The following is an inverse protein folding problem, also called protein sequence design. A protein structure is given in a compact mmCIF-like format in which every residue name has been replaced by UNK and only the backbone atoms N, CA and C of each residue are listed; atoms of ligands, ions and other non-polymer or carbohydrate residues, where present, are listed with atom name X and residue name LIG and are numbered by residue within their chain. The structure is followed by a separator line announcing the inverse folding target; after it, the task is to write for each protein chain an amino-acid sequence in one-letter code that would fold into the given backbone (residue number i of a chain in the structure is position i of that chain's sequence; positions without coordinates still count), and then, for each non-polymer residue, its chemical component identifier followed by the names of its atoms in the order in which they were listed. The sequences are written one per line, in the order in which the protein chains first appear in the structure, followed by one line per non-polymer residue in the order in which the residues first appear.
data_IF_104116270049
#
_entry.id   IF_104116270049
#
_cell.length_a   1.000
_cell.length_b   1.000
_cell.length_c   1.000
_cell.angle_alpha   90.00
_cell.angle_beta   90.00
_cell.angle_gamma   90.00
#
_symmetry.space_group_name_H-M   'P 1'
#
loop_
_entity.id
_entity.type
_entity.pdbx_description
1 polymer ?
#
# COMPACT_ATOMS: atom_id res chain seq x y z
N UNK A 1 -17.97 -3.89 12.93
CA UNK A 1 -17.90 -5.19 11.59
C UNK A 1 -18.89 -5.01 11.03
N UNK A 2 -19.34 -4.88 9.77
CA UNK A 2 -20.61 -5.17 8.39
C UNK A 2 -20.70 -6.62 8.60
N UNK A 3 -21.82 -6.92 9.53
CA UNK A 3 -22.04 -8.25 8.63
C UNK A 3 -22.18 -8.68 7.85
N UNK A 4 -21.25 -9.50 7.20
CA UNK A 4 -20.99 -9.74 5.49
C UNK A 4 -22.40 -10.81 5.13
N UNK A 5 -22.83 -10.39 4.61
CA UNK A 5 -23.97 -11.30 3.39
C UNK A 5 -24.10 -13.18 3.77
N UNK A 6 -24.63 -13.22 3.78
CA UNK A 6 -24.14 -14.89 4.01
C UNK A 6 -24.35 -15.54 2.30
N UNK A 7 -23.25 -15.74 2.00
CA UNK A 7 -22.67 -16.33 1.02
C UNK A 7 -24.01 -17.41 0.35
N UNK A 8 -23.86 -17.28 -0.32
CA UNK A 8 -24.70 -18.40 -1.78
C UNK A 8 -23.41 -19.37 -1.67
N UNK A 9 -23.90 -21.00 -1.47
CA UNK A 9 -23.13 -21.70 -1.17
C UNK A 9 -22.67 -22.56 -2.96
N UNK A 10 -23.64 -22.10 -3.84
CA UNK A 10 -23.75 -21.77 -5.29
C UNK A 10 -22.46 -21.02 -5.82
N UNK A 11 -21.77 -20.12 -5.41
CA UNK A 11 -21.55 -19.00 -5.78
C UNK A 11 -19.89 -19.80 -6.64
N UNK A 12 -19.53 -19.01 -7.67
CA UNK A 12 -17.98 -19.70 -8.01
C UNK A 12 -17.38 -18.53 -7.30
N UNK A 13 -16.57 -19.34 -6.72
CA UNK A 13 -15.45 -19.38 -5.86
C UNK A 13 -13.80 -18.28 -6.83
N UNK A 14 -13.42 -17.06 -6.63
CA UNK A 14 -12.16 -16.51 -7.52
C UNK A 14 -10.94 -17.45 -7.12
N UNK A 15 -10.60 -17.86 -8.67
CA UNK A 15 -9.53 -18.76 -7.67
C UNK A 15 -8.07 -17.98 -8.55
N UNK A 16 -7.20 -17.96 -7.32
CA UNK A 16 -6.08 -17.07 -7.15
C UNK A 16 -4.61 -17.71 -7.21
N UNK A 17 -3.95 -17.07 -8.14
CA UNK A 17 -2.30 -17.01 -8.08
C UNK A 17 -1.58 -16.10 -7.88
N UNK A 18 -0.68 -16.40 -7.14
CA UNK A 18 0.31 -15.69 -7.02
C UNK A 18 1.71 -15.74 -6.89
N UNK A 19 2.81 -14.78 -7.93
CA UNK A 19 3.85 -14.43 -8.79
C UNK A 19 5.11 -13.94 -7.87
N UNK A 20 6.08 -14.73 -7.27
CA UNK A 20 6.87 -13.70 -7.26
C UNK A 20 6.64 -13.71 -5.16
N UNK A 21 7.46 -15.18 -4.43
CA UNK A 21 6.89 -15.40 -3.04
C UNK A 21 7.94 -14.58 -2.34
N UNK A 22 8.50 -12.95 -2.21
CA UNK A 22 9.03 -12.19 -1.47
C UNK A 22 8.73 -12.77 -0.19
N UNK A 23 9.02 -11.44 0.50
CA UNK A 23 8.18 -11.01 1.93
C UNK A 23 7.35 -10.34 1.63
N UNK A 24 6.90 -9.51 0.73
CA UNK A 24 5.52 -8.93 0.33
C UNK A 24 4.94 -10.01 -0.46
N UNK A 25 4.95 -11.31 -1.23
CA UNK A 25 4.51 -12.12 -1.83
C UNK A 25 3.81 -12.94 -0.76
N UNK A 26 4.57 -13.61 0.31
CA UNK A 26 4.53 -14.19 1.72
C UNK A 26 3.16 -13.31 2.42
N UNK A 27 3.16 -12.12 2.66
CA UNK A 27 2.13 -11.34 2.91
C UNK A 27 0.89 -11.31 2.27
N UNK A 28 1.06 -11.34 1.17
CA UNK A 28 -0.55 -11.60 -0.13
C UNK A 28 -0.76 -13.17 0.43
N UNK A 29 -0.33 -14.19 0.39
CA UNK A 29 -0.44 -15.44 0.49
C UNK A 29 -1.12 -15.10 1.88
N UNK A 30 -0.38 -14.71 2.91
CA UNK A 30 -1.71 -14.93 4.35
C UNK A 30 -2.55 -14.34 3.93
N UNK A 31 -2.43 -12.99 3.52
CA UNK A 31 -4.02 -12.11 3.60
C UNK A 31 -4.87 -13.21 2.47
N UNK A 32 -4.72 -13.67 1.59
CA UNK A 32 -5.66 -14.61 0.61
C UNK A 32 -6.04 -15.61 1.96
N UNK A 33 -5.22 -16.31 2.60
CA UNK A 33 -5.84 -17.46 3.41
C UNK A 33 -6.25 -17.32 4.21
N UNK A 34 -6.15 -15.96 5.19
CA UNK A 34 -7.08 -15.42 5.99
C UNK A 34 -8.60 -14.94 5.16
N UNK A 35 -8.69 -14.19 3.83
CA UNK A 35 -10.02 -14.48 3.19
C UNK A 35 -10.74 -15.63 2.63
N UNK A 36 -10.00 -16.97 2.70
CA UNK A 36 -10.51 -18.26 2.23
C UNK A 36 -11.94 -18.39 2.82
N UNK A 37 -11.46 -18.75 4.68
CA UNK A 37 -12.70 -18.76 5.39
C UNK A 37 -14.14 -18.16 5.18
N UNK A 38 -13.86 -17.11 4.63
CA UNK A 38 -15.09 -16.03 3.85
C UNK A 38 -16.11 -16.53 2.50
N UNK A 39 -15.49 -17.93 1.73
CA UNK A 39 -16.14 -18.77 0.95
C UNK A 39 -15.83 -18.08 -0.44
N UNK A 40 -15.60 -16.80 -0.92
CA UNK A 40 -15.46 -16.43 -2.56
C UNK A 40 -14.13 -16.01 -2.69
N UNK A 41 -13.14 -16.46 -2.39
CA UNK A 41 -12.02 -17.01 -3.21
C UNK A 41 -10.98 -17.97 -2.84
N UNK A 42 -10.30 -18.11 -3.52
CA UNK A 42 -9.52 -19.77 -2.94
C UNK A 42 -7.56 -19.38 -3.35
N UNK A 43 -6.94 -19.68 -2.78
CA UNK A 43 -5.37 -19.75 -3.61
C UNK A 43 -5.15 -21.32 -3.96
N UNK A 44 -4.92 -21.31 -5.29
CA UNK A 44 -5.00 -22.61 -6.06
C UNK A 44 -3.71 -22.57 -7.28
N UNK A 45 -2.95 -21.73 -6.89
CA UNK A 45 -1.42 -21.55 -6.96
C UNK A 45 -0.67 -20.68 -6.70
N UNK A 46 0.57 -21.10 -6.59
CA UNK A 46 2.07 -20.23 -6.28
C UNK A 46 3.12 -19.87 -7.22
N UNK A 47 3.87 -19.01 -7.63
CA UNK A 47 5.35 -18.92 -8.56
C UNK A 47 6.30 -18.56 -7.63
N UNK A 48 7.82 -19.19 -7.30
CA UNK A 48 8.41 -18.67 -7.30
C UNK A 48 9.75 -19.28 -7.73
N UNK A 49 11.03 -18.68 -7.53
CA UNK A 49 12.02 -19.16 -8.45
C UNK A 49 12.56 -20.38 -7.65
N UNK A 50 12.56 -20.54 -6.32
CA UNK A 50 13.36 -21.59 -5.53
C UNK A 50 12.18 -22.91 -5.54
N UNK A 51 12.65 -23.86 -6.10
CA UNK A 51 11.81 -24.75 -5.84
C UNK A 51 11.29 -25.23 -4.73
N UNK A 52 12.56 -25.77 -3.78
CA UNK A 52 11.92 -25.88 -2.18
C UNK A 52 11.25 -25.28 -1.14
N UNK A 53 11.43 -23.66 -1.57
CA UNK A 53 10.45 -23.04 -1.09
C UNK A 53 9.38 -23.18 -1.71
N UNK A 54 8.75 -23.17 -3.17
CA UNK A 54 7.63 -23.71 -3.05
C UNK A 54 6.77 -24.86 -2.95
N UNK A 55 7.51 -25.87 -2.94
CA UNK A 55 7.22 -27.31 -2.24
C UNK A 55 6.67 -27.05 -0.70
N UNK A 56 7.72 -26.58 0.22
CA UNK A 56 7.72 -26.15 1.10
C UNK A 56 6.40 -25.31 1.62
N UNK A 57 5.63 -24.03 0.60
CA UNK A 57 4.43 -23.34 0.92
C UNK A 57 3.11 -23.93 0.07
N UNK A 58 3.81 -24.41 -0.91
CA UNK A 58 2.66 -25.69 -0.92
C UNK A 58 2.12 -26.83 -0.15
N UNK A 59 2.80 -27.19 0.75
CA UNK A 59 2.60 -28.63 1.75
C UNK A 59 1.60 -27.41 2.51
N UNK A 60 2.85 -26.74 3.53
CA UNK A 60 2.33 -25.63 4.66
C UNK A 60 1.05 -25.31 4.41
N UNK A 61 0.90 -24.67 3.40
CA UNK A 61 -1.16 -23.95 3.24
C UNK A 61 -1.51 -24.44 2.27
N UNK A 62 -1.57 -25.87 1.78
CA UNK A 62 -2.27 -26.75 0.94
C UNK A 62 -2.85 -26.43 0.05
N UNK A 63 -1.73 -25.53 -1.03
CA UNK A 63 -2.14 -25.55 -2.29
C UNK A 63 -1.58 -26.50 -3.34
N UNK A 64 -2.92 -26.32 -4.49
CA UNK A 64 -2.54 -27.20 -5.31
C UNK A 64 -1.54 -27.12 -6.37
N UNK A 65 -1.48 -25.85 -7.24
CA UNK A 65 -0.45 -25.74 -7.89
C UNK A 65 0.75 -25.11 -7.46
N UNK A 66 1.48 -25.46 -7.33
CA UNK A 66 3.30 -25.16 -7.53
C UNK A 66 4.18 -25.09 -8.44
N UNK A 67 4.79 -23.70 -8.96
CA UNK A 67 5.31 -23.41 -10.32
C UNK A 67 6.56 -22.83 -9.56
N UNK A 68 7.72 -23.04 -10.67
CA UNK A 68 9.04 -22.29 -10.76
C UNK A 68 9.25 -21.25 -11.92
N UNK A 69 8.29 -21.22 -13.05
CA UNK A 69 8.06 -20.49 -14.13
C UNK A 69 6.35 -19.95 -14.20
N UNK A 70 6.37 -18.61 -14.30
CA UNK A 70 5.21 -17.57 -14.35
C UNK A 70 4.20 -18.35 -15.31
N UNK A 71 5.56 -18.61 -16.48
CA UNK A 71 4.41 -19.01 -17.90
C UNK A 71 3.44 -20.12 -18.21
N UNK A 72 4.23 -21.00 -16.85
CA UNK A 72 3.56 -22.79 -16.82
C UNK A 72 2.53 -22.28 -15.98
N UNK A 73 2.60 -21.44 -14.38
CA UNK A 73 1.45 -21.29 -13.59
C UNK A 73 0.29 -20.61 -14.88
N UNK A 74 0.54 -19.47 -15.24
CA UNK A 74 -0.13 -19.08 -15.89
C UNK A 74 -1.35 -19.89 -16.99
N UNK A 75 -0.85 -21.30 -17.61
CA UNK A 75 -1.24 -22.09 -17.97
C UNK A 75 -2.10 -22.97 -16.92
N UNK A 76 -1.88 -22.82 -15.84
CA UNK A 76 -3.22 -23.27 -15.14
C UNK A 76 -4.81 -22.94 -15.89
N UNK A 77 -5.56 -24.07 -15.55
CA UNK A 77 -6.90 -24.09 -16.37
C UNK A 77 -7.98 -23.27 -15.38
N UNK A 78 -7.30 -23.16 -14.23
CA UNK A 78 -8.48 -22.86 -12.83
C UNK A 78 -8.24 -20.99 -12.77
N UNK A 79 -7.03 -20.44 -13.16
CA UNK A 79 -7.04 -18.91 -13.19
C UNK A 79 -8.60 -17.94 -12.76
N UNK A 80 -8.71 -17.19 -12.43
CA UNK A 80 -9.39 -15.80 -12.33
C UNK A 80 -8.65 -14.54 -11.89
N UNK A 81 -8.09 -15.00 -11.49
CA UNK A 81 -7.18 -13.65 -10.84
C UNK A 81 -5.38 -13.89 -10.30
N UNK A 82 -4.95 -13.03 -10.66
CA UNK A 82 -3.08 -13.03 -10.27
C UNK A 82 -2.61 -12.54 -9.49
N UNK A 83 -1.98 -12.42 -8.42
CA UNK A 83 -1.31 -11.42 -7.57
C UNK A 83 0.38 -11.49 -8.02
N UNK A 84 0.64 -10.10 -8.50
CA UNK A 84 1.92 -9.95 -9.20
C UNK A 84 3.35 -9.43 -8.10
N UNK A 85 3.70 -10.16 -7.59
CA UNK A 85 4.90 -9.88 -6.61
C UNK A 85 6.07 -9.69 -6.57
N UNK A 86 6.50 -9.66 -7.71
CA UNK A 86 7.97 -9.96 -8.34
C UNK A 86 8.82 -8.26 -8.26
N UNK A 87 9.99 -8.54 -8.58
CA UNK A 87 11.08 -7.28 -8.86
C UNK A 87 9.98 -6.07 -9.62
N UNK A 88 10.75 -4.58 -9.52
CA UNK A 88 9.59 -4.45 -10.36
C UNK A 88 9.92 -4.05 -11.65
N UNK A 89 11.21 -4.31 -11.96
CA UNK A 89 11.44 -4.80 -13.73
C UNK A 89 11.01 -5.75 -14.38
N UNK A 90 10.19 -6.73 -13.64
CA UNK A 90 9.35 -8.22 -14.02
C UNK A 90 8.20 -7.89 -14.25
N UNK A 91 7.54 -6.37 -13.73
CA UNK A 91 5.92 -6.09 -13.56
C UNK A 91 5.35 -6.04 -15.21
N UNK A 92 5.85 -5.41 -15.86
CA UNK A 92 5.21 -5.20 -16.76
C UNK A 92 4.97 -6.41 -17.92
N UNK A 93 6.08 -7.14 -18.15
CA UNK A 93 6.22 -8.56 -18.69
C UNK A 93 4.55 -9.73 -18.12
N UNK A 94 5.30 -9.51 -16.63
CA UNK A 94 4.29 -10.76 -16.14
C UNK A 94 2.48 -9.88 -16.02
N UNK A 95 2.52 -9.10 -15.66
CA UNK A 95 1.22 -8.02 -16.01
C UNK A 95 0.44 -8.03 -17.50
N UNK A 96 1.17 -7.77 -18.49
CA UNK A 96 0.93 -7.91 -19.83
C UNK A 96 0.12 -9.46 -19.84
N UNK A 97 1.27 -10.46 -19.61
CA UNK A 97 1.18 -12.11 -19.59
C UNK A 97 -0.27 -12.36 -18.97
N UNK A 98 -0.68 -11.59 -17.93
CA UNK A 98 -1.56 -12.35 -17.40
C UNK A 98 -3.14 -11.75 -18.04
N UNK A 99 -3.22 -10.38 -18.21
CA UNK A 99 -4.31 -9.90 -18.85
C UNK A 99 -4.11 -10.02 -20.78
N UNK A 100 -3.35 -10.61 -21.02
CA UNK A 100 -3.43 -11.38 -22.51
C UNK A 100 -4.37 -12.71 -22.49
N UNK A 101 -4.28 -13.30 -21.01
CA UNK A 101 -5.23 -14.66 -20.72
C UNK A 101 -6.48 -13.74 -20.41
N UNK A 102 -7.10 -12.89 -20.41
CA UNK A 102 -8.00 -12.63 -19.86
C UNK A 102 -8.59 -13.01 -18.30
N UNK A 103 -7.58 -13.03 -17.28
CA UNK A 103 -7.42 -12.76 -16.02
C UNK A 103 -7.32 -11.71 -15.25
N UNK A 104 -8.09 -10.88 -13.87
CA UNK A 104 -7.91 -10.08 -12.93
C UNK A 104 -6.67 -10.75 -12.79
N UNK A 105 -6.17 -9.11 -12.25
CA UNK A 105 -4.56 -8.99 -11.64
C UNK A 105 -4.22 -7.55 -10.80
N UNK A 106 -3.77 -7.98 -9.76
CA UNK A 106 -3.02 -7.19 -8.44
C UNK A 106 -1.52 -7.21 -9.13
N UNK A 107 -1.45 -5.98 -8.89
CA UNK A 107 -0.06 -6.11 -9.21
C UNK A 107 1.04 -5.12 -7.89
N UNK A 108 1.90 -5.58 -7.60
CA UNK A 108 2.94 -4.41 -6.54
C UNK A 108 3.36 -2.96 -7.30
N UNK A 109 3.68 -2.53 -6.23
CA UNK A 109 3.78 -1.26 -6.93
C UNK A 109 5.19 -0.74 -6.77
N UNK A 110 5.59 0.06 -8.01
CA UNK A 110 5.01 0.56 -8.86
C UNK A 110 4.80 0.13 -10.03
N UNK A 111 3.66 -0.15 -10.58
CA UNK A 111 3.46 -0.68 -11.36
C UNK A 111 3.95 -1.36 -12.58
N UNK A 112 4.76 -0.34 -13.00
CA UNK A 112 6.15 -0.50 -13.64
C UNK A 112 7.39 0.15 -13.75
N UNK A 113 8.44 0.08 -14.32
CA UNK A 113 9.62 1.22 -13.76
C UNK A 113 9.83 2.18 -15.23
N UNK A 114 8.53 2.22 -16.23
CA UNK A 114 8.26 3.17 -17.26
C UNK A 114 6.93 3.36 -17.60
N UNK A 115 6.31 4.83 -17.87
CA UNK A 115 5.65 4.80 -17.94
C UNK A 115 4.87 4.90 -19.39
N UNK A 116 5.79 5.05 -20.77
CA UNK A 116 5.29 3.90 -21.48
C UNK A 116 4.52 2.39 -21.51
N UNK A 117 5.26 1.47 -20.41
CA UNK A 117 5.37 0.44 -20.36
C UNK A 117 3.39 0.39 -19.21
N UNK A 118 3.68 1.30 -18.48
CA UNK A 118 2.01 1.31 -17.76
C UNK A 118 1.34 2.11 -18.68
N UNK A 119 1.25 2.65 -19.83
CA UNK A 119 0.15 2.91 -20.52
C UNK A 119 -0.20 2.01 -21.29
N UNK A 120 0.22 1.36 -21.89
CA UNK A 120 0.46 -0.09 -22.54
C UNK A 120 -0.87 -1.21 -21.21
N UNK A 121 -0.49 -1.40 -20.07
CA UNK A 121 -1.17 -2.38 -19.28
C UNK A 121 -2.24 -1.46 -19.20
N UNK A 122 -2.53 0.15 -18.83
CA UNK A 122 -4.07 0.23 -19.00
C UNK A 122 -4.65 0.43 -20.11
N UNK A 123 -4.17 0.15 -21.09
CA UNK A 123 -4.81 -0.45 -22.48
C UNK A 123 -5.31 -1.29 -22.56
N UNK A 124 -4.20 -2.24 -22.31
CA UNK A 124 -4.17 -3.48 -22.50
C UNK A 124 -5.84 -4.32 -21.55
N UNK A 125 -5.68 -3.91 -20.46
CA UNK A 125 -6.92 -3.93 -18.99
C UNK A 125 -8.07 -3.53 -19.42
N UNK A 126 -8.17 -2.34 -20.41
CA UNK A 126 -9.32 -1.58 -20.77
C UNK A 126 -10.00 -2.59 -21.96
N UNK A 127 -9.06 -2.87 -22.67
CA UNK A 127 -9.13 -4.17 -24.02
C UNK A 127 -9.66 -5.13 -23.82
N UNK A 128 -9.29 -5.99 -22.90
CA UNK A 128 -10.01 -6.93 -21.84
C UNK A 128 -10.88 -7.03 -20.88
N UNK A 129 -11.54 -6.32 -20.77
CA UNK A 129 -12.10 -5.79 -19.83
C UNK A 129 -12.02 -6.28 -18.22
N UNK A 130 -10.83 -6.52 -17.66
CA UNK A 130 -10.37 -6.83 -16.64
C UNK A 130 -10.13 -5.79 -15.34
N UNK A 131 -10.28 -6.13 -14.29
CA UNK A 131 -10.16 -5.53 -12.97
C UNK A 131 -8.96 -5.81 -13.02
N UNK A 132 -8.17 -4.55 -12.56
CA UNK A 132 -7.01 -4.34 -12.39
C UNK A 132 -6.57 -3.56 -10.81
N UNK A 133 -5.44 -3.49 -10.12
CA UNK A 133 -4.92 -3.38 -8.82
C UNK A 133 -3.86 -3.05 -8.49
N UNK A 134 -3.63 -1.92 -8.02
CA UNK A 134 -1.85 -1.93 -7.67
C UNK A 134 -1.86 -1.34 -6.25
N UNK A 135 -1.34 -1.95 -5.17
CA UNK A 135 -1.21 -2.55 -3.88
C UNK A 135 -0.60 -1.40 -2.97
N UNK A 136 -1.19 -0.05 -3.35
CA UNK A 136 -1.03 1.15 -2.56
C UNK A 136 -1.98 0.70 -0.74
N UNK A 137 -1.55 -0.16 -0.38
CA UNK A 137 -1.94 -0.75 0.37
C UNK A 137 -2.54 0.52 1.93
N UNK A 138 -1.90 1.86 1.97
CA UNK A 138 -2.01 2.72 2.90
C UNK A 138 -3.31 3.35 2.79
N UNK A 139 -4.06 3.37 1.67
CA UNK A 139 -5.40 3.84 1.66
C UNK A 139 -6.31 2.93 2.63
N UNK A 140 -5.93 1.88 3.38
CA UNK A 140 -6.57 0.77 3.96
C UNK A 140 -6.80 0.81 5.16
N UNK A 141 -5.54 1.63 5.60
CA UNK A 141 -5.65 1.54 7.32
C UNK A 141 -7.16 2.32 7.66
N UNK A 142 -7.73 1.70 8.66
CA UNK A 142 -8.65 2.46 9.46
C UNK A 142 -8.94 4.24 9.39
N UNK A 143 -8.42 4.07 9.57
CA UNK A 143 -8.00 6.21 10.35
C UNK A 143 -8.01 7.22 8.85
N UNK A 144 -7.56 6.10 7.66
CA UNK A 144 -7.08 6.89 6.73
C UNK A 144 -8.46 7.16 5.84
N UNK A 145 -9.60 5.93 6.07
CA UNK A 145 -11.08 5.69 5.95
C UNK A 145 -11.69 6.89 6.07
N UNK A 146 -11.57 6.98 7.35
CA UNK A 146 -12.39 7.89 8.02
C UNK A 146 -11.98 9.60 7.77
N UNK A 147 -10.58 9.80 7.56
CA UNK A 147 -10.22 11.27 6.83
C UNK A 147 -10.71 11.62 5.57
N UNK A 148 -10.65 10.43 4.78
CA UNK A 148 -11.11 10.57 3.56
C UNK A 148 -12.20 11.26 3.60
N UNK A 149 -13.61 10.55 4.39
CA UNK A 149 -14.95 10.83 4.77
C UNK A 149 -14.96 11.92 5.17
N UNK A 150 -14.37 12.19 6.65
CA UNK A 150 -14.02 13.82 6.51
C UNK A 150 -14.02 15.38 5.80
N UNK A 151 -12.70 14.56 5.22
CA UNK A 151 -12.53 15.05 3.88
C UNK A 151 -13.76 15.53 2.81
N UNK A 152 -14.33 14.55 2.71
CA UNK A 152 -15.48 14.52 1.50
C UNK A 152 -17.01 14.93 2.00
N UNK A 153 -16.63 14.95 3.62
CA UNK A 153 -17.99 15.99 4.61
C UNK A 153 -17.82 17.27 4.59
N UNK A 154 -16.41 18.02 3.89
CA UNK A 154 -16.07 19.15 3.98
C UNK A 154 -15.78 19.95 5.54
N UNK A 155 -15.50 19.06 6.13
CA UNK A 155 -14.60 19.14 7.68
C UNK A 155 -13.76 20.17 7.81
N UNK A 156 -12.90 19.98 6.82
CA UNK A 156 -11.58 21.17 7.07
C UNK A 156 -11.96 22.40 6.13
N UNK A 157 -13.24 22.67 5.42
CA UNK A 157 -13.48 23.20 4.92
C UNK A 157 -12.60 23.29 2.92
N UNK A 158 -12.10 24.60 2.78
CA UNK A 158 -11.54 24.50 1.53
C UNK A 158 -9.84 24.21 1.73
N UNK A 159 -9.79 23.10 0.98
CA UNK A 159 -8.54 22.63 1.37
C UNK A 159 -7.40 23.67 0.41
N UNK A 160 -6.11 24.07 1.89
CA UNK A 160 -5.21 24.76 0.54
C UNK A 160 -3.92 24.18 0.61
N UNK A 161 -3.48 23.58 1.30
CA UNK A 161 -1.97 22.12 1.54
C UNK A 161 -2.40 21.17 1.44
N UNK A 162 -1.13 19.75 1.21
CA UNK A 162 -1.00 19.05 1.70
C UNK A 162 0.55 18.76 1.59
N UNK A 163 1.43 18.51 3.07
CA UNK A 163 2.49 17.87 3.38
C UNK A 163 2.89 16.78 4.07
N UNK A 164 4.03 16.53 3.96
CA UNK A 164 4.48 15.72 4.84
C UNK A 164 5.72 14.89 4.05
N UNK A 165 6.23 13.14 4.74
CA UNK A 165 7.21 12.58 4.59
C UNK A 165 6.90 11.27 4.73
N UNK A 166 8.03 10.50 4.02
CA UNK A 166 7.82 9.25 4.32
C UNK A 166 9.80 8.54 4.10
N UNK A 167 10.00 8.39 5.49
CA UNK A 167 11.34 8.37 6.07
C UNK A 167 11.30 7.30 6.18
N UNK A 168 13.14 6.47 6.20
CA UNK A 168 13.18 5.16 6.61
C UNK A 168 14.60 5.18 6.93
N UNK A 169 15.75 4.41 7.42
CA UNK A 169 16.48 4.18 8.30
C UNK A 169 16.99 2.82 7.28
N UNK A 170 17.02 2.21 6.74
CA UNK A 170 17.27 0.40 6.48
C UNK A 170 18.05 0.45 5.30
N UNK A 171 18.74 1.73 4.70
CA UNK A 171 19.16 1.89 3.48
C UNK A 171 20.82 2.89 4.06
N UNK A 172 20.63 3.00 5.18
CA UNK A 172 21.24 4.09 5.91
C UNK A 172 23.00 3.83 5.85
N UNK A 173 23.20 2.78 5.58
CA UNK A 173 24.79 2.63 5.51
C UNK A 173 25.33 1.75 4.34
N UNK A 174 26.81 1.70 3.80
CA UNK A 174 27.03 1.18 2.76
C UNK A 174 27.13 -0.03 2.62
N UNK A 175 26.67 -0.66 3.72
CA UNK A 175 26.38 -2.30 4.14
C UNK A 175 24.83 -2.36 3.62
N UNK A 176 24.18 -1.50 3.65
CA UNK A 176 22.92 -1.89 3.33
C UNK A 176 22.78 -2.10 1.65
N UNK A 177 22.10 -3.69 1.64
CA UNK A 177 22.03 -3.86 0.29
C UNK A 177 20.55 -4.50 0.12
N UNK A 178 19.99 -4.10 -1.18
CA UNK A 178 18.55 -4.35 -1.55
C UNK A 178 18.65 -4.10 -2.66
N UNK A 179 18.26 -5.16 -3.11
CA UNK A 179 17.89 -5.19 -4.88
C UNK A 179 17.41 -3.90 -5.72
N UNK A 180 16.57 -3.38 -4.79
CA UNK A 180 16.06 -1.89 -5.19
C UNK A 180 17.49 -0.57 -5.35
N UNK A 181 18.47 -1.06 -4.86
CA UNK A 181 19.50 -0.27 -5.04
C UNK A 181 20.00 -0.04 -6.59
N UNK A 182 19.85 -1.27 -7.42
CA UNK A 182 19.99 -1.39 -8.39
C UNK A 182 19.14 -1.49 -9.20
N UNK A 183 19.54 0.11 -10.41
CA UNK A 183 18.38 0.44 -11.04
C UNK A 183 17.96 -0.45 -12.47
N UNK A 184 18.51 -1.33 -12.74
CA UNK A 184 17.93 -2.88 -13.45
C UNK A 184 17.08 -3.78 -12.97
N UNK A 185 17.32 -3.41 -11.73
CA UNK A 185 15.71 -4.42 -10.79
C UNK A 185 14.94 -3.39 -10.61
N UNK A 186 15.34 -2.24 -9.75
CA UNK A 186 14.39 -1.61 -9.17
C UNK A 186 13.47 -0.29 -10.27
N UNK A 187 14.51 -0.11 -11.51
CA UNK A 187 13.79 1.25 -12.05
C UNK A 187 15.29 2.35 -11.71
N UNK A 188 14.85 3.21 -12.26
CA UNK A 188 15.89 4.36 -12.27
C UNK A 188 15.49 5.11 -11.25
N UNK A 189 14.56 5.42 -10.47
CA UNK A 189 14.40 6.07 -9.80
C UNK A 189 13.86 4.92 -7.94
N UNK A 190 14.44 5.31 -6.99
CA UNK A 190 14.37 4.26 -5.63
C UNK A 190 13.67 5.11 -4.59
N UNK A 191 14.36 6.01 -4.25
CA UNK A 191 13.28 6.21 -2.85
C UNK A 191 11.73 7.20 -3.15
N UNK A 192 11.67 7.97 -4.03
CA UNK A 192 10.58 8.26 -4.59
C UNK A 192 9.89 7.30 -5.34
N UNK A 193 10.23 6.34 -5.93
CA UNK A 193 9.79 4.93 -6.24
C UNK A 193 9.01 3.99 -5.55
N UNK A 194 9.59 3.76 -4.35
CA UNK A 194 9.59 2.53 -3.64
C UNK A 194 8.48 3.54 -2.53
N UNK A 195 8.73 4.97 -1.61
CA UNK A 195 8.33 5.15 -0.35
C UNK A 195 7.54 6.44 -0.94
N UNK A 196 8.04 7.23 -1.55
CA UNK A 196 7.18 8.27 -2.65
C UNK A 196 6.00 8.07 -3.09
N UNK A 197 5.87 7.03 -3.96
CA UNK A 197 5.01 6.42 -4.73
C UNK A 197 4.03 6.32 -3.73
N UNK A 198 3.74 5.65 -2.63
CA UNK A 198 2.74 5.54 -1.54
C UNK A 198 2.11 6.83 -1.19
N UNK A 199 2.73 7.81 -0.84
CA UNK A 199 2.56 9.08 0.02
C UNK A 199 1.98 9.91 -1.20
N UNK A 200 2.12 10.13 -2.74
CA UNK A 200 1.72 10.85 -3.62
C UNK A 200 0.05 9.93 -4.07
N UNK A 201 0.42 8.81 -3.72
CA UNK A 201 -1.58 8.05 -4.12
C UNK A 201 -2.37 8.36 -3.05
N UNK A 202 -1.58 8.39 -1.49
CA UNK A 202 -2.37 8.65 -0.71
C UNK A 202 -2.47 10.03 -0.42
N UNK A 203 -2.35 10.86 -0.96
CA UNK A 203 -2.24 12.11 -1.09
C UNK A 203 -3.70 12.51 -2.12
N UNK A 204 -3.56 11.99 -3.42
CA UNK A 204 -4.67 11.83 -4.18
C UNK A 204 -5.80 11.07 -3.93
N UNK A 205 -5.93 10.01 -3.01
CA UNK A 205 -6.87 9.40 -2.86
C UNK A 205 -7.13 10.14 -1.65
N UNK A 206 -6.58 10.82 -0.83
CA UNK A 206 -7.61 11.55 0.07
C UNK A 206 -7.93 13.41 -0.27
N UNK A 207 -7.62 13.98 -0.97
CA UNK A 207 -7.79 15.04 -1.67
C UNK A 207 -8.53 14.65 -2.71
N UNK A 208 -8.77 13.76 -3.72
CA UNK A 208 -9.54 13.32 -4.67
C UNK A 208 -9.34 14.59 -5.77
N UNK A 209 -8.39 14.50 -5.61
CA UNK A 209 -7.40 15.95 -6.53
C UNK A 209 -6.28 14.81 -7.65
N UNK A 210 -5.83 15.30 -8.62
CA UNK A 210 -4.28 14.54 -8.82
C UNK A 210 -3.71 15.78 -9.53
N UNK A 211 -2.30 15.14 -8.85
CA UNK A 211 -0.88 16.15 -9.48
C UNK A 211 -1.35 16.70 -10.77
N UNK A 212 -1.54 18.17 -11.19
CA UNK A 212 -0.71 18.13 -12.34
C UNK A 212 0.35 18.83 -12.30
N UNK A 213 1.23 19.58 -11.92
CA UNK A 213 3.01 20.08 -11.83
C UNK A 213 4.12 19.34 -10.50
N UNK A 214 5.10 18.96 -11.02
CA UNK A 214 5.66 18.67 -9.78
C UNK A 214 7.08 19.71 -10.54
N UNK A 215 8.24 19.90 -9.41
CA UNK A 215 9.28 19.97 -9.16
C UNK A 215 9.91 19.21 -8.46
N UNK A 216 10.74 18.85 -8.51
CA UNK A 216 11.66 17.57 -7.71
C UNK A 216 13.63 18.42 -7.57
N UNK A 217 14.05 17.38 -6.30
CA UNK A 217 15.15 17.86 -6.06
C UNK A 217 15.52 16.08 -5.86
N UNK A 218 16.47 15.41 -6.24
CA UNK A 218 16.99 14.58 -6.09
C UNK A 218 18.27 14.37 -5.09
N UNK A 219 18.57 13.48 -4.08
CA UNK A 219 19.96 13.30 -3.59
C UNK A 219 20.62 12.22 -4.10
N UNK A 220 21.58 11.43 -3.92
CA UNK A 220 22.28 9.96 -4.10
C UNK A 220 23.53 10.35 -3.42
N UNK A 221 23.30 10.37 -1.81
CA UNK A 221 24.22 10.25 -0.83
C UNK A 221 25.07 9.01 -0.67
N UNK A 222 24.84 7.69 -0.91
CA UNK A 222 25.89 6.88 -0.71
C UNK A 222 25.69 5.86 -2.06
N UNK A 223 26.63 6.54 -3.28
CA UNK A 223 27.00 6.26 -4.61
C UNK A 223 27.71 5.16 -4.51
N UNK A 224 28.43 4.14 -3.30
CA UNK A 224 29.04 3.02 -3.46
C UNK A 224 28.11 2.07 -2.47
N UNK A 225 27.70 1.04 -2.38
CA UNK A 225 27.36 0.12 -1.30
C UNK A 225 27.93 -1.20 -1.70
N UNK A 226 28.08 -2.11 -0.58
CA UNK A 226 28.80 -3.27 -0.59
C UNK A 226 27.61 -4.27 -0.64
N UNK A 227 27.44 -4.95 -2.07
CA UNK A 227 26.69 -6.11 -2.40
C UNK A 227 26.88 -7.29 -1.17
N UNK A 228 28.49 -7.70 -1.08
CA UNK A 228 28.78 -8.28 -0.55
C UNK A 228 30.23 -8.22 0.25
N UNK A 229 30.72 -9.14 0.98
CA UNK A 229 31.93 -9.07 1.59
C UNK A 229 32.92 -8.44 0.51
N UNK A 230 33.21 -8.85 -0.81
CA UNK A 230 34.37 -8.47 -1.40
C UNK A 230 34.02 -7.66 -2.80
N UNK A 231 32.59 -7.53 -3.03
CA UNK A 231 31.79 -6.58 -3.85
C UNK A 231 31.25 -5.32 -3.18
N UNK A 232 31.64 -4.30 -4.54
CA UNK A 232 31.05 -3.21 -4.10
C UNK A 232 30.54 -2.74 -5.23
N UNK A 233 29.33 -2.00 -5.49
CA UNK A 233 28.49 -1.62 -6.84
C UNK A 233 28.44 0.32 -6.44
N UNK A 234 28.18 0.85 -7.66
CA UNK A 234 27.97 2.21 -7.71
C UNK A 234 26.45 1.92 -7.62
N UNK A 235 25.54 2.76 -7.04
CA UNK A 235 24.33 3.08 -7.10
C UNK A 235 24.45 4.21 -7.84
N UNK A 236 23.33 4.29 -9.00
CA UNK A 236 22.69 5.01 -9.35
C UNK A 236 20.99 5.66 -9.30
N UNK A 237 20.46 5.31 -8.68
CA UNK A 237 19.27 5.79 -7.75
C UNK A 237 19.68 6.65 -6.74
N UNK A 238 18.19 7.22 -6.16
CA UNK A 238 18.44 8.44 -5.64
C UNK A 238 17.96 7.48 -3.73
N UNK A 239 18.85 8.48 -2.71
CA UNK A 239 18.22 8.02 -1.45
C UNK A 239 17.39 9.03 -0.95
N UNK A 240 17.13 9.91 -1.31
CA UNK A 240 16.19 10.97 -1.36
C UNK A 240 15.55 11.71 -2.16
N UNK A 241 14.62 12.40 -2.03
CA UNK A 241 13.44 12.84 -3.05
C UNK A 241 12.68 14.03 -2.21
N UNK A 242 13.02 15.26 -2.84
CA UNK A 242 11.55 16.32 -2.11
C UNK A 242 11.23 17.30 -3.93
N UNK A 243 9.77 17.01 -3.05
CA UNK A 243 9.23 17.30 -4.22
C UNK A 243 8.31 18.68 -4.10
N UNK A 244 7.46 19.56 -4.69
CA UNK A 244 6.56 21.03 -4.66
C UNK A 244 5.68 20.34 -5.61
N UNK A 245 4.55 20.21 -5.21
CA UNK A 245 3.64 19.80 -6.19
C UNK A 245 2.05 20.65 -6.23
N UNK A 246 1.43 20.51 -7.70
CA UNK A 246 0.39 21.24 -7.96
C UNK A 246 -0.95 20.12 -7.77
N UNK A 247 -1.55 20.43 -6.95
CA UNK A 247 -2.70 19.36 -7.42
C UNK A 247 -4.30 20.49 -8.16
N UNK A 248 -5.05 19.82 -8.76
CA UNK A 248 -6.60 20.10 -9.69
C UNK A 248 -6.65 20.53 -8.02
N UNK A 249 -7.36 21.83 -8.94
CA UNK A 249 -7.83 23.01 -7.96
C UNK A 249 -7.26 24.04 -7.26
N UNK A 250 -6.09 23.89 -7.39
CA UNK A 250 -5.16 24.57 -7.02
C UNK A 250 -4.47 24.57 -5.67
N UNK A 251 -4.54 23.07 -5.14
CA UNK A 251 -4.14 23.01 -3.74
C UNK A 251 -2.63 22.53 -3.84
N UNK A 252 -1.93 22.89 -2.86
CA UNK A 252 -0.16 22.79 -2.80
C UNK A 252 0.25 21.76 -2.04
N UNK A 253 1.22 20.56 -2.95
CA UNK A 253 1.76 19.64 -1.87
C UNK A 253 3.57 19.68 -1.81
N UNK A 254 4.09 19.18 -0.85
CA UNK A 254 5.11 19.15 -0.37
C UNK A 254 5.75 17.80 0.29
N UNK A 255 6.71 16.93 -0.37
CA UNK A 255 7.16 15.58 0.65
C UNK A 255 7.88 15.84 0.12
N UNK A 256 8.80 15.25 1.25
CA UNK A 256 9.98 14.60 1.48
C UNK A 256 10.25 13.11 1.69
N UNK A 257 10.64 12.56 0.62
CA UNK A 257 10.92 10.69 0.77
C UNK A 257 12.49 10.50 0.88
N UNK A 258 12.84 9.73 1.48
CA UNK A 258 14.49 9.21 2.41
C UNK A 258 14.48 8.16 2.91
N UNK A 259 15.22 7.28 1.83
CA UNK A 259 15.63 5.83 2.93
C UNK A 259 16.96 6.05 3.71
N UNK A 260 17.65 6.74 3.77
CA UNK A 260 18.64 7.68 4.40
C UNK A 260 18.73 7.96 5.51
N UNK A 261 17.13 8.00 6.53
CA UNK A 261 17.20 9.16 8.00
C UNK A 261 17.11 8.25 8.88
N UNK A 262 17.92 8.00 9.69
CA UNK A 262 18.50 7.34 10.79
C UNK A 262 17.42 7.58 12.05
N UNK A 263 16.79 6.22 12.33
CA UNK A 263 15.96 5.79 13.75
C UNK A 263 14.60 6.03 12.95
N UNK A 264 14.21 6.27 11.85
CA UNK A 264 12.78 6.18 11.00
C UNK A 264 12.97 4.56 10.49
N UNK A 265 11.77 4.14 10.52
CA UNK A 265 11.85 2.97 10.44
C UNK A 265 10.80 2.80 9.60
N UNK A 266 9.58 3.02 9.61
CA UNK A 266 9.22 3.06 8.35
C UNK A 266 7.78 4.44 8.59
N UNK A 267 7.96 5.47 8.92
CA UNK A 267 7.46 6.67 8.91
C UNK A 267 6.70 7.76 7.96
N UNK A 268 5.74 7.40 7.42
CA UNK A 268 5.05 8.60 6.49
C UNK A 268 4.41 9.10 7.46
N UNK A 269 4.03 10.41 7.14
CA UNK A 269 3.57 11.64 7.54
C UNK A 269 2.41 12.13 6.89
N UNK A 270 1.71 12.98 7.09
CA UNK A 270 0.99 13.80 6.09
C UNK A 270 0.15 14.96 7.25
N UNK A 271 0.24 16.43 6.70
CA UNK A 271 -0.75 17.25 7.44
C UNK A 271 -1.24 17.68 6.28
N UNK A 272 -2.72 18.17 6.70
CA UNK A 272 -3.51 18.69 5.08
C UNK A 272 -4.37 19.79 5.95
N UNK A 273 -4.33 21.11 5.36
CA UNK A 273 -4.63 21.80 6.07
C UNK A 273 -5.60 22.87 4.95
N UNK A 274 -6.63 23.17 5.34
CA UNK A 274 -7.80 23.50 5.01
C UNK A 274 -8.40 24.75 5.65
N UNK A 275 -9.54 25.55 5.44
CA UNK A 275 -9.83 27.24 5.62
C UNK A 275 -10.90 26.90 7.11
N UNK A 276 -11.27 25.67 7.56
CA UNK A 276 -11.83 25.63 9.05
C UNK A 276 -10.88 24.80 10.21
N UNK A 277 -9.95 23.59 9.53
CA UNK A 277 -9.23 22.64 10.67
C UNK A 277 -8.47 22.36 9.73
N UNK A 278 -7.23 21.59 10.64
CA UNK A 278 -5.99 21.15 10.12
C UNK A 278 -6.18 19.61 10.36
N UNK A 279 -5.90 18.90 9.65
CA UNK A 279 -5.90 17.17 9.79
C UNK A 279 -4.03 16.79 10.00
N UNK A 280 -3.81 16.21 11.03
CA UNK A 280 -2.08 15.30 10.49
C UNK A 280 -2.65 14.05 11.15
N UNK A 281 -1.63 13.27 10.76
CA UNK A 281 -2.04 11.54 10.45
C UNK A 281 0.03 11.57 10.17
N UNK A 282 0.11 10.03 11.40
CA UNK A 282 1.55 9.36 11.36
C UNK A 282 1.29 8.04 11.02
N UNK A 283 2.10 7.20 10.05
CA UNK A 283 1.95 5.93 10.33
C UNK A 283 2.65 5.47 11.56
N UNK A 284 3.38 5.90 12.35
CA UNK A 284 3.91 5.60 13.55
C UNK A 284 3.08 5.57 14.73
N UNK A 285 1.92 6.14 14.59
CA UNK A 285 0.77 5.88 15.03
C UNK A 285 -0.48 6.18 14.29
N UNK A 286 -0.62 4.51 13.90
CA UNK A 286 -1.92 5.00 12.90
C UNK A 286 -2.80 4.14 13.29
N UNK A 287 -3.44 4.34 14.82
CA UNK A 287 -4.85 3.99 15.00
C UNK A 287 -5.40 5.22 15.33
N UNK A 288 -4.54 6.73 15.19
CA UNK A 288 -5.44 8.09 15.75
C UNK A 288 -4.75 8.68 14.82
N UNK A 289 -5.54 10.11 14.04
CA UNK A 289 -5.48 11.08 13.60
C UNK A 289 -5.42 12.77 14.77
N UNK A 290 -4.90 13.41 14.47
CA UNK A 290 -5.56 14.59 15.01
C UNK A 290 -6.05 16.03 14.21
N UNK A 291 -7.47 16.40 14.60
CA UNK A 291 -7.58 17.21 13.72
C UNK A 291 -7.94 18.63 14.74
N UNK A 292 -7.35 19.78 14.44
CA UNK A 292 -6.93 21.38 15.16
C UNK A 292 -8.10 22.08 14.11
N UNK A 293 -8.28 22.71 15.19
CA UNK A 293 -9.27 24.09 14.87
C UNK A 293 -8.98 25.43 15.72
N UNK A 294 -8.75 26.35 14.89
CA UNK A 294 -8.17 27.76 15.41
C UNK A 294 -8.42 27.63 16.41
N UNK A 295 -9.36 27.95 17.22
CA UNK A 295 -9.58 28.43 18.79
C UNK A 295 -10.29 27.34 19.75
N UNK A 296 -9.88 26.03 19.43
CA UNK A 296 -10.73 25.02 20.22
C UNK A 296 -9.46 23.79 20.70
N UNK A 297 -9.42 23.06 21.42
CA UNK A 297 -8.54 21.95 21.93
C UNK A 297 -8.97 21.46 20.59
N UNK A 298 -7.53 20.90 20.63
CA UNK A 298 -7.12 19.41 19.96
C UNK A 298 -8.10 18.54 20.21
N UNK A 299 -8.46 17.79 18.55
CA UNK A 299 -9.20 16.71 18.82
C UNK A 299 -8.47 15.46 18.31
N UNK A 300 -9.08 14.10 18.40
CA UNK A 300 -8.41 12.71 18.14
C UNK A 300 -9.45 12.15 17.02
N UNK A 301 -9.42 11.72 16.37
CA UNK A 301 -9.84 10.93 15.21
C UNK A 301 -9.05 9.73 15.51
N UNK A 302 -10.39 8.42 15.63
CA UNK A 302 -9.82 6.87 16.06
C UNK A 302 -9.95 6.03 14.67
N UNK A 303 -9.76 4.52 15.37
CA UNK A 303 -10.11 3.93 14.18
C UNK A 303 -11.45 3.35 13.98
N UNK A 304 -12.23 3.44 14.79
CA UNK A 304 -13.86 3.65 14.61
C UNK A 304 -14.68 5.16 14.08
N UNK A 305 -13.76 6.35 13.78
CA UNK A 305 -14.28 6.97 13.32
C UNK A 305 -15.03 8.36 14.53
N UNK A 306 -14.30 8.08 15.73
CA UNK A 306 -15.05 8.69 16.89
C UNK A 306 -14.03 10.34 16.67
N UNK A 307 -14.39 11.16 17.32
CA UNK A 307 -14.12 12.46 17.41
C UNK A 307 -14.16 12.87 18.70
N UNK A 308 -13.18 12.98 19.71
CA UNK A 308 -12.70 13.33 20.98
C UNK A 308 -11.74 14.57 21.35
N UNK A 309 -11.87 15.31 22.53
CA UNK A 309 -10.72 15.75 22.74
C UNK A 309 -9.63 15.39 23.34
N UNK A 310 -8.70 15.83 22.49
CA UNK A 310 -7.34 14.99 22.89
C UNK A 310 -6.73 14.66 24.14
N UNK A 311 -7.55 15.97 25.37
CA UNK A 311 -7.33 15.30 27.00
C UNK A 311 -7.92 14.64 28.09
N UNK A 312 -8.72 14.37 26.77
CA UNK A 312 -9.88 13.03 27.58
C UNK A 312 -8.88 11.80 27.26
N UNK A 313 -8.40 11.43 26.43
CA UNK A 313 -7.49 10.43 25.95
C UNK A 313 -6.37 10.47 27.10
N UNK A 314 -5.70 10.94 27.82
CA UNK A 314 -4.83 11.61 28.43
C UNK A 314 -5.31 10.87 30.05
N UNK A 315 -6.66 11.43 30.78
CA UNK A 315 -7.34 11.22 31.97
C UNK A 315 -7.65 9.81 32.02
N UNK A 316 -8.38 8.66 30.72
CA UNK A 316 -8.87 7.95 30.63
C UNK A 316 -7.35 7.19 31.02
N UNK A 317 -6.26 7.11 30.42
CA UNK A 317 -5.05 6.20 31.12
C UNK A 317 -4.57 6.73 32.45
N UNK A 318 -4.90 7.71 33.34
CA UNK A 318 -4.48 7.80 34.17
C UNK A 318 -5.82 7.55 35.60
N UNK A 319 -6.77 7.46 35.02
CA UNK A 319 -7.60 7.09 36.16
C UNK A 319 -8.06 5.73 36.53
N UNK A 320 -7.17 4.78 36.30
CA UNK A 320 -7.28 3.63 36.67
C UNK A 320 -6.77 3.35 38.14
N UNK A 321 -7.90 3.73 39.17
CA UNK A 321 -7.86 3.96 40.17
C UNK A 321 -7.65 1.97 40.81
N UNK A 322 -6.82 1.25 41.41
CA UNK A 322 -6.47 -0.27 41.22
C UNK A 322 -8.07 -0.93 42.70
N UNK A 323 -8.10 0.11 43.16
CA UNK A 323 -9.67 -0.39 43.93
C UNK A 323 -10.86 -0.31 44.28
N UNK A 324 -11.43 -0.17 43.04
CA UNK A 324 -13.29 -0.73 42.86
C UNK A 324 -12.93 -1.83 41.80
N UNK A 325 -13.26 -2.82 41.73
CA UNK A 325 -13.12 -3.92 40.96
C UNK A 325 -14.36 -3.88 39.91
N UNK A 326 -13.95 -3.13 38.91
CA UNK A 326 -14.52 -3.36 37.72
C UNK A 326 -13.65 -3.55 36.85
N UNK A 327 -13.98 -4.81 35.69
CA UNK A 327 -12.66 -4.79 35.19
C UNK A 327 -12.86 -3.68 33.92
N UNK A 328 -11.61 -3.15 33.28
CA UNK A 328 -12.31 -2.21 32.50
C UNK A 328 -12.41 -2.59 31.00
N UNK A 329 -13.27 -2.55 30.61
CA UNK A 329 -13.68 -2.98 29.11
C UNK A 329 -12.08 -3.16 28.62
N UNK A 330 -12.12 -4.36 28.10
CA UNK A 330 -11.22 -5.00 27.55
C UNK A 330 -10.82 -3.64 26.36
N UNK A 331 -9.47 -3.44 27.03
CA UNK A 331 -8.82 -2.40 25.94
C UNK A 331 -8.64 -3.33 25.06
N UNK A 332 -8.71 -3.33 23.54
CA UNK A 332 -7.77 -4.41 22.79
C UNK A 332 -6.59 -4.20 22.59
N UNK A 333 -5.97 -5.39 22.67
CA UNK A 333 -4.87 -5.39 22.81
C UNK A 333 -4.33 -4.65 21.70
N UNK A 334 -3.06 -3.41 21.78
CA UNK A 334 -2.40 -2.54 20.73
C UNK A 334 -1.91 -3.81 19.85
N UNK A 335 -2.44 -3.62 18.45
CA UNK A 335 -1.90 -4.17 16.96
C UNK A 335 -0.30 -3.60 16.71
N UNK A 336 0.34 -4.84 16.91
CA UNK A 336 1.81 -4.28 16.32
C UNK A 336 1.47 -3.16 14.71
N UNK A 337 2.91 -2.55 14.61
CA UNK A 337 2.89 -1.89 13.14
C UNK A 337 2.67 -3.18 12.11
N UNK A 338 3.32 -4.05 12.11
CA UNK A 338 2.78 -5.54 11.28
C UNK A 338 1.63 -6.06 11.26
N UNK A 339 0.75 -5.86 12.19
CA UNK A 339 -0.12 -6.42 12.15
C UNK A 339 -1.12 -5.72 11.46
N UNK A 340 -1.15 -4.18 11.82
CA UNK A 340 -2.12 -3.56 11.11
C UNK A 340 -1.94 -3.42 9.74
N UNK A 341 -0.33 -3.35 9.42
CA UNK A 341 -0.11 -3.54 7.81
C UNK A 341 -0.50 -4.70 7.25
N UNK A 342 -0.78 -5.78 8.12
CA UNK A 342 -1.76 -6.91 7.66
C UNK A 342 -2.81 -7.05 7.47
N UNK A 343 -3.38 -6.27 8.48
CA UNK A 343 -5.04 -5.79 8.30
C UNK A 343 -5.32 -5.35 7.88
N UNK A 344 -4.57 -4.29 6.89
CA UNK A 344 -4.88 -3.25 5.92
C UNK A 344 -4.52 -3.78 4.50
N UNK A 345 -3.44 -4.70 4.16
CA UNK A 345 -3.28 -5.69 3.14
C UNK A 345 -3.99 -6.37 3.28
N UNK A 346 -4.91 -7.40 4.13
CA UNK A 346 -6.21 -8.28 3.56
C UNK A 346 -7.32 -7.56 3.41
N UNK A 347 -7.58 -5.83 3.88
CA UNK A 347 -8.60 -5.40 3.24
C UNK A 347 -8.68 -4.57 2.23
N UNK A 348 -7.72 -4.36 1.62
CA UNK A 348 -7.14 -3.97 0.35
C UNK A 348 -7.26 -5.33 -0.53
N UNK A 349 -6.96 -6.39 -0.57
CA UNK A 349 -7.44 -7.60 -0.99
C UNK A 349 -8.37 -7.61 -1.09
N UNK A 350 -9.86 -8.02 0.31
CA UNK A 350 -10.66 -7.94 0.19
C UNK A 350 -11.73 -7.08 -0.71
N UNK A 351 -11.38 -6.04 -0.76
CA UNK A 351 -12.05 -4.94 -1.42
C UNK A 351 -12.03 -4.76 -3.37
N UNK A 352 -10.88 -5.53 -3.41
CA UNK A 352 -10.77 -5.52 -4.91
C UNK A 352 -11.59 -6.96 -5.44
N UNK A 353 -11.47 -8.34 -4.50
CA UNK A 353 -11.97 -9.67 -4.66
C UNK A 353 -13.56 -9.03 -5.05
N UNK A 354 -13.87 -8.52 -3.85
CA UNK A 354 -15.78 -7.72 -3.77
C UNK A 354 -16.03 -6.90 -4.93
N UNK A 355 -15.33 -6.00 -5.68
CA UNK A 355 -15.59 -5.32 -6.48
C UNK A 355 -15.83 -6.00 -7.96
N UNK A 356 -14.77 -7.10 -7.97
CA UNK A 356 -14.71 -8.25 -9.36
C UNK A 356 -16.11 -9.34 -9.32
N UNK A 357 -16.16 -9.69 -7.63
CA UNK A 357 -17.78 -10.42 -7.55
C UNK A 357 -18.94 -9.94 -7.34
N UNK A 358 -19.23 -8.54 -6.60
CA UNK A 358 -19.97 -8.05 -6.52
C UNK A 358 -20.33 -6.63 -7.08
N UNK A 359 -19.46 -6.19 -7.70
CA UNK A 359 -19.27 -4.42 -8.12
C UNK A 359 -19.44 -3.50 -6.96
N UNK A 360 -18.77 -3.83 -5.95
CA UNK A 360 -18.51 -2.72 -4.96
C UNK A 360 -17.73 -1.87 -5.18
N UNK A 361 -17.86 -0.66 -4.86
CA UNK A 361 -17.15 0.68 -5.40
C UNK A 361 -15.62 0.13 -5.11
N UNK A 362 -14.69 0.43 -5.82
CA UNK A 362 -13.32 0.23 -5.57
C UNK A 362 -12.89 0.83 -4.54
N UNK A 363 -12.23 1.22 -3.74
CA UNK A 363 -10.99 2.01 -2.73
C UNK A 363 -9.81 1.66 -3.00
N UNK A 364 -9.30 0.71 -3.95
CA UNK A 364 -8.16 0.37 -4.12
C UNK A 364 -7.69 1.28 -5.40
N UNK A 365 -6.03 1.47 -5.54
CA UNK A 365 -5.77 2.22 -6.92
C UNK A 365 -6.28 0.94 -8.28
N UNK A 366 -6.81 1.56 -9.62
CA UNK A 366 -6.53 0.65 -10.55
C UNK A 366 -5.05 1.10 -11.63
N UNK A 367 -5.32 0.47 -12.30
CA UNK A 367 -3.95 0.93 -13.57
C UNK A 367 -3.94 2.21 -14.20
N UNK A 368 -5.18 2.60 -14.46
CA UNK A 368 -4.91 3.92 -14.55
C UNK A 368 -4.11 5.01 -13.59
N UNK A 369 -4.83 4.89 -12.51
CA UNK A 369 -4.57 5.48 -11.29
C UNK A 369 -2.48 4.82 -11.13
N UNK A 370 -2.71 3.72 -11.24
CA UNK A 370 -0.88 3.47 -10.87
C UNK A 370 -0.11 3.84 -12.00
N UNK A 371 -0.71 3.98 -13.18
CA UNK A 371 0.15 4.77 -14.22
C UNK A 371 0.01 6.82 -14.37
N UNK A 372 -1.15 6.78 -13.63
CA UNK A 372 -0.69 8.11 -13.33
C UNK A 372 0.11 8.53 -12.07
N UNK A 373 0.78 7.44 -11.11
CA UNK A 373 1.59 7.63 -10.37
C UNK A 373 2.75 7.48 -10.99
N UNK A 374 3.14 6.47 -11.59
CA UNK A 374 4.58 6.24 -12.33
C UNK A 374 4.92 7.17 -13.68
N UNK A 375 3.97 7.80 -14.00
CA UNK A 375 4.01 9.49 -14.67
C UNK A 375 5.07 10.31 -14.14
N UNK A 376 4.07 10.63 -12.63
CA UNK A 376 4.56 11.43 -11.66
C UNK A 376 6.23 11.22 -11.62
N UNK A 377 6.64 10.05 -10.99
CA UNK A 377 8.16 9.63 -10.74
C UNK A 377 8.79 9.83 -12.13
#
# INVERSE_FOLDING_TARGET
MKKYPKMDKHMKKLRVGVIGIGKIGLSHLKAIKAIEPLGYAELVAICTHDPEKAKTLCATYEIPGCYTLSQEMLKHKNLDLVHNCTLNAMHYEINKSVLERGLHILSEKPLTVDSQQSSTLVALAHANNRKTAVNFVCRFYPVIQHIKELIEKGTLGKIYSIHGTYLQDWLLFEHDYDWRVESRYGGTSRALADIGSHWIDMAEFLLGRQVERVAADFATFLPMRKCSPTETITVDTEDFASLLMRFEGGIHGCLTASQVSAGRKSGLTFEIDGSIASLQWSQEHPESASLTHRDEPENIVDEAGSIFPAKEKEESKIAGNPEEGGLPEQARPTLSRQEIFLEAQQRMIDNFYRSILFSEPPLYADFLQGHHIVHII
#
